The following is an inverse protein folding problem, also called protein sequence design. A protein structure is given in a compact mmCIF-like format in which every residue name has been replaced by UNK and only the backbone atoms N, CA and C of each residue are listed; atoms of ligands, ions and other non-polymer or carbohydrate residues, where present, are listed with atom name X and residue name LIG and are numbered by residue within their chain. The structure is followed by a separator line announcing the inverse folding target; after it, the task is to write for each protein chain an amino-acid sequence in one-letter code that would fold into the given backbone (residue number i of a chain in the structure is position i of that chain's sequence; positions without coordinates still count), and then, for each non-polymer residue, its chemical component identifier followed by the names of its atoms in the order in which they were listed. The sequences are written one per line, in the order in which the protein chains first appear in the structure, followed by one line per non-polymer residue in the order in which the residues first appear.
data_IF_663174650077
#
_entry.id   IF_663174650077
#
_cell.length_a   1.000
_cell.length_b   1.000
_cell.length_c   1.000
_cell.angle_alpha   90.00
_cell.angle_beta   90.00
_cell.angle_gamma   90.00
#
_symmetry.space_group_name_H-M   'P 1'
#
loop_
_entity.id
_entity.type
_entity.pdbx_description
1 polymer ?
#
# COMPACT_ATOMS: atom_id res chain seq x y z
N UNK A 1 -33.17 -30.13 -21.30
CA UNK A 1 -34.01 -29.97 -19.88
C UNK A 1 -32.41 -29.04 -19.30
N UNK A 2 -32.96 -27.98 -18.92
CA UNK A 2 -32.13 -26.98 -18.16
C UNK A 2 -31.91 -27.74 -16.78
N UNK A 3 -30.65 -27.86 -16.78
CA UNK A 3 -30.34 -28.81 -15.39
C UNK A 3 -29.51 -27.59 -14.37
N UNK A 4 -30.14 -28.12 -13.13
CA UNK A 4 -30.53 -26.87 -12.16
C UNK A 4 -28.93 -27.11 -11.51
N UNK A 5 -27.95 -26.30 -11.96
CA UNK A 5 -27.23 -25.46 -11.19
C UNK A 5 -26.76 -25.62 -9.97
N UNK A 6 -25.97 -26.52 -9.53
CA UNK A 6 -25.71 -26.24 -7.67
C UNK A 6 -24.73 -25.78 -7.35
N UNK A 7 -24.92 -24.22 -7.69
CA UNK A 7 -23.90 -23.53 -7.13
C UNK A 7 -22.52 -23.57 -5.50
N UNK A 8 -23.11 -24.29 -4.83
CA UNK A 8 -22.95 -25.13 -3.26
C UNK A 8 -22.91 -26.67 -3.04
N UNK A 9 -22.19 -27.32 -4.22
CA UNK A 9 -22.21 -28.15 -3.90
C UNK A 9 -21.38 -29.22 -2.31
N UNK A 10 -20.59 -27.86 -2.01
CA UNK A 10 -20.54 -28.29 -0.65
C UNK A 10 -20.63 -27.19 0.87
N UNK A 11 -22.02 -26.66 0.03
CA UNK A 11 -22.55 -25.62 1.14
C UNK A 11 -21.80 -24.13 1.18
N UNK A 12 -22.28 -23.55 2.08
CA UNK A 12 -21.77 -22.03 2.43
C UNK A 12 -20.05 -22.18 2.27
N UNK A 13 -19.45 -23.02 2.20
CA UNK A 13 -18.09 -23.33 2.52
C UNK A 13 -17.26 -22.85 1.49
N UNK A 14 -17.60 -23.38 0.43
CA UNK A 14 -16.37 -22.72 -0.65
C UNK A 14 -16.88 -20.88 -1.20
N UNK A 15 -18.11 -19.93 -1.14
CA UNK A 15 -18.12 -19.18 -1.23
C UNK A 15 -17.60 -18.18 0.08
N UNK A 16 -17.18 -18.61 1.31
CA UNK A 16 -16.44 -18.37 2.35
C UNK A 16 -15.54 -18.25 2.04
N UNK A 17 -14.82 -19.67 2.13
CA UNK A 17 -12.76 -19.76 1.53
C UNK A 17 -13.13 -18.49 0.85
N UNK A 18 -13.70 -18.77 -0.82
CA UNK A 18 -13.48 -17.65 -1.97
C UNK A 18 -13.05 -16.49 -1.53
N UNK A 19 -14.00 -16.20 -0.79
CA UNK A 19 -14.03 -14.63 -0.28
C UNK A 19 -13.22 -14.28 1.12
N UNK A 20 -12.44 -15.31 1.75
CA UNK A 20 -11.54 -15.37 2.51
C UNK A 20 -10.16 -14.97 1.86
N UNK A 21 -10.32 -15.55 0.69
CA UNK A 21 -9.04 -15.45 -0.07
C UNK A 21 -8.58 -14.12 -0.76
N UNK A 22 -10.16 -13.77 -1.48
CA UNK A 22 -9.93 -12.89 -2.17
C UNK A 22 -9.47 -11.08 -0.89
N UNK A 23 -10.09 -11.39 0.53
CA UNK A 23 -9.64 -10.53 1.58
C UNK A 23 -7.78 -10.90 1.65
N UNK A 24 -7.72 -11.84 1.86
CA UNK A 24 -6.58 -12.23 2.13
C UNK A 24 -5.29 -11.14 1.18
N UNK A 25 -5.96 -11.57 0.20
CA UNK A 25 -5.04 -11.24 -0.76
C UNK A 25 -5.11 -9.72 -1.69
N UNK A 26 -5.90 -9.28 -1.06
CA UNK A 26 -6.74 -7.69 -1.11
C UNK A 26 -5.82 -6.99 -0.04
N UNK A 27 -5.77 -7.43 1.62
CA UNK A 27 -4.93 -7.03 2.49
C UNK A 27 -3.63 -6.98 2.44
N UNK A 28 -2.98 -8.12 2.00
CA UNK A 28 -1.75 -8.15 1.81
C UNK A 28 -1.53 -6.84 0.71
N UNK A 29 -2.09 -7.41 -0.33
CA UNK A 29 -1.84 -5.96 -1.81
C UNK A 29 -1.70 -4.45 -0.92
N UNK A 30 -2.54 -3.98 0.25
CA UNK A 30 -2.90 -3.09 0.47
C UNK A 30 -1.99 -2.28 1.29
N UNK A 31 -1.16 -3.79 2.16
CA UNK A 31 0.15 -3.68 3.02
C UNK A 31 1.34 -3.37 2.04
N UNK A 32 1.45 -3.91 0.69
CA UNK A 32 2.62 -3.62 -0.33
C UNK A 32 2.57 -2.43 -0.55
N UNK A 33 1.37 -1.85 -1.61
CA UNK A 33 1.18 -0.61 -1.21
C UNK A 33 1.49 0.31 -0.75
N UNK A 34 1.07 0.34 0.75
CA UNK A 34 1.11 0.96 2.07
C UNK A 34 3.13 1.21 1.79
N UNK A 35 3.66 0.39 2.01
CA UNK A 35 5.61 0.68 2.12
C UNK A 35 5.40 0.79 0.24
N UNK A 36 4.89 0.65 -0.97
CA UNK A 36 5.34 1.30 -1.88
C UNK A 36 5.56 2.81 -1.90
N UNK A 37 4.29 3.69 -0.94
CA UNK A 37 4.36 5.13 -1.00
C UNK A 37 5.22 5.15 -0.10
N UNK A 38 5.80 5.00 1.04
CA UNK A 38 6.19 4.92 1.99
C UNK A 38 7.86 4.65 1.44
N UNK A 39 8.73 4.13 0.27
CA UNK A 39 9.52 3.61 -0.74
C UNK A 39 10.28 5.46 -0.87
N UNK A 40 11.26 5.57 -0.68
CA UNK A 40 12.41 6.41 -1.03
C UNK A 40 12.78 6.67 -2.65
N UNK A 41 12.85 4.99 -2.98
CA UNK A 41 13.69 5.34 -4.34
C UNK A 41 12.72 4.60 -5.19
N UNK A 42 12.62 5.04 -6.55
CA UNK A 42 11.42 4.23 -7.75
C UNK A 42 11.89 2.69 -7.51
N UNK A 43 13.14 1.83 -7.87
CA UNK A 43 13.24 0.51 -7.81
C UNK A 43 12.61 -0.37 -6.56
N UNK A 44 12.78 0.57 -5.53
CA UNK A 44 11.97 -0.03 -4.29
C UNK A 44 10.33 0.16 -4.02
N UNK A 45 9.82 1.24 -4.64
CA UNK A 45 8.49 1.37 -5.08
C UNK A 45 8.32 0.10 -5.97
N UNK A 46 8.68 -0.14 -7.09
CA UNK A 46 8.26 -0.65 -8.11
C UNK A 46 8.28 -2.00 -7.70
N UNK A 47 9.17 -2.17 -7.12
CA UNK A 47 9.50 -3.81 -5.75
C UNK A 47 8.31 -4.37 -5.59
N UNK A 48 7.96 -2.98 -4.48
CA UNK A 48 6.05 -3.45 -4.00
C UNK A 48 4.91 -3.36 -4.78
N UNK A 49 5.04 -2.51 -5.30
CA UNK A 49 3.99 -2.45 -6.34
C UNK A 49 3.95 -3.75 -7.04
N UNK A 50 4.93 -4.27 -7.65
CA UNK A 50 4.90 -5.83 -8.18
C UNK A 50 4.35 -6.77 -6.83
N UNK A 51 4.48 -7.01 -5.59
CA UNK A 51 4.53 -7.64 -4.70
C UNK A 51 3.11 -7.28 -4.43
N UNK A 52 2.63 -6.35 -4.62
CA UNK A 52 1.07 -5.70 -4.43
C UNK A 52 0.47 -6.57 -5.67
N UNK A 53 0.98 -6.24 -6.86
CA UNK A 53 0.02 -6.98 -8.07
C UNK A 53 -0.44 -8.50 -8.45
N UNK A 54 0.62 -9.30 -7.96
CA UNK A 54 0.58 -10.68 -6.79
C UNK A 54 -0.37 -11.03 -5.91
N UNK A 55 -0.56 -10.08 -4.86
CA UNK A 55 -0.93 -10.41 -3.97
C UNK A 55 -2.63 -10.27 -4.06
N UNK A 56 -2.90 -9.07 -5.29
CA UNK A 56 -4.15 -9.02 -5.14
C UNK A 56 -4.85 -9.61 -6.80
N UNK A 57 -4.00 -9.61 -7.82
CA UNK A 57 -4.66 -10.26 -9.00
C UNK A 57 -4.61 -11.59 -8.53
N UNK A 58 -3.12 -12.07 -7.74
CA UNK A 58 -2.92 -13.44 -7.85
C UNK A 58 -3.70 -13.55 -7.09
N UNK A 59 -3.49 -13.55 -5.36
CA UNK A 59 -3.95 -14.02 -4.75
C UNK A 59 -5.53 -13.56 -4.20
N UNK A 60 -6.14 -12.42 -4.75
CA UNK A 60 -7.22 -11.56 -4.34
C UNK A 60 -8.66 -11.92 -5.49
N UNK A 61 -7.72 -11.91 -6.79
CA UNK A 61 -8.64 -12.29 -7.68
C UNK A 61 -8.73 -13.45 -8.54
N UNK A 62 -7.22 -14.08 -8.54
CA UNK A 62 -6.96 -15.24 -9.27
C UNK A 62 -7.57 -16.90 -8.66
N UNK A 63 -7.13 -16.49 -6.90
CA UNK A 63 -7.58 -17.58 -6.02
C UNK A 63 -9.07 -17.24 -5.52
N UNK A 64 -9.27 -16.67 -5.59
CA UNK A 64 -11.03 -16.45 -5.14
C UNK A 64 -11.86 -16.80 -6.07
N UNK A 65 -11.50 -16.39 -7.33
CA UNK A 65 -12.18 -17.12 -8.97
C UNK A 65 -12.13 -18.74 -9.07
N UNK A 66 -11.17 -19.11 -8.95
CA UNK A 66 -11.05 -20.30 -9.15
C UNK A 66 -11.14 -21.81 -7.72
N UNK A 67 -10.69 -20.85 -6.70
CA UNK A 67 -11.11 -21.48 -5.19
C UNK A 67 -12.95 -21.94 -5.57
N UNK A 68 -13.61 -20.38 -5.77
CA UNK A 68 -15.22 -20.44 -5.98
C UNK A 68 -15.69 -21.50 -7.11
N UNK A 69 -15.06 -21.57 -8.58
CA UNK A 69 -15.30 -22.25 -9.54
C UNK A 69 -14.94 -23.69 -9.01
N UNK A 70 -14.09 -24.04 -8.18
CA UNK A 70 -14.21 -25.93 -7.91
C UNK A 70 -15.40 -26.38 -6.92
N UNK A 71 -16.30 -25.69 -6.11
CA UNK A 71 -17.55 -25.94 -5.81
C UNK A 71 -18.37 -25.54 -6.70
N UNK A 72 -18.29 -25.27 -7.93
CA UNK A 72 -19.39 -25.65 -8.98
C UNK A 72 -19.51 -27.13 -9.76
N UNK A 73 -19.95 -27.74 -9.72
CA UNK A 73 -20.49 -29.34 -10.12
C UNK A 73 -21.46 -28.89 -10.90
N UNK A 74 -21.19 -29.69 -12.11
CA UNK A 74 -22.55 -30.38 -13.24
C UNK A 74 -22.35 -31.56 -12.72
N UNK A 75 -24.04 -32.21 -12.44
CA UNK A 75 -24.46 -33.08 -12.49
C UNK A 75 -23.92 -33.54 -14.15
N UNK A 76 -23.42 -35.18 -13.39
CA UNK A 76 -23.29 -35.94 -14.74
C UNK A 76 -22.27 -35.64 -16.05
N UNK A 77 -21.35 -34.28 -15.54
CA UNK A 77 -19.74 -34.61 -16.03
C UNK A 77 -18.69 -34.16 -15.67
N UNK A 78 -18.05 -34.77 -16.08
CA UNK A 78 -16.26 -34.44 -15.04
C UNK A 78 -15.77 -33.33 -15.62
N UNK A 79 -15.78 -32.17 -14.26
CA UNK A 79 -15.72 -30.98 -14.85
C UNK A 79 -14.04 -30.73 -15.03
N UNK A 80 -13.30 -30.44 -16.14
CA UNK A 80 -11.61 -30.30 -16.42
C UNK A 80 -11.70 -28.83 -16.99
N UNK A 81 -10.33 -28.61 -16.44
CA UNK A 81 -9.56 -27.48 -17.04
C UNK A 81 -8.44 -26.86 -18.16
N UNK A 82 -8.21 -26.45 -19.15
CA UNK A 82 -7.18 -26.30 -19.99
C UNK A 82 -6.18 -25.61 -19.35
N UNK A 83 -4.96 -25.74 -18.72
CA UNK A 83 -3.97 -25.85 -18.15
C UNK A 83 -3.70 -23.87 -18.82
N UNK A 84 -3.66 -24.10 -20.11
CA UNK A 84 -2.97 -23.04 -20.72
C UNK A 84 -3.91 -21.97 -20.53
N UNK A 85 -5.13 -21.90 -20.90
CA UNK A 85 -5.59 -20.44 -20.47
C UNK A 85 -5.81 -20.56 -19.03
N UNK A 86 -6.20 -21.39 -18.19
CA UNK A 86 -5.59 -21.10 -16.44
C UNK A 86 -4.88 -20.08 -16.26
N UNK A 87 -3.46 -20.56 -16.68
CA UNK A 87 -2.11 -19.36 -16.96
C UNK A 87 -2.80 -18.44 -17.28
N UNK A 88 -3.30 -18.09 -18.17
CA UNK A 88 -3.40 -17.33 -19.16
C UNK A 88 -4.12 -15.88 -18.53
N UNK A 89 -5.45 -16.44 -17.75
CA UNK A 89 -6.07 -15.95 -16.86
C UNK A 89 -5.51 -15.76 -15.69
N UNK A 90 -4.85 -16.24 -14.99
CA UNK A 90 -3.42 -15.81 -14.07
C UNK A 90 -3.10 -14.40 -14.38
N UNK A 91 -2.09 -14.50 -15.32
CA UNK A 91 -1.20 -13.81 -16.04
C UNK A 91 -2.49 -12.27 -16.53
N UNK A 92 -3.36 -12.59 -17.01
CA UNK A 92 -4.44 -11.04 -17.23
C UNK A 92 -4.50 -10.71 -15.73
N UNK A 93 -4.73 -11.11 -14.73
CA UNK A 93 -4.87 -10.67 -13.63
C UNK A 93 -4.06 -9.89 -12.66
N UNK A 94 -2.69 -10.57 -12.85
CA UNK A 94 -1.35 -10.30 -12.20
C UNK A 94 -1.37 -8.71 -13.34
N UNK A 95 -1.11 -9.06 -14.24
CA UNK A 95 -0.49 -8.11 -15.27
C UNK A 95 -1.34 -6.85 -15.29
N UNK A 96 -2.44 -6.60 -15.59
CA UNK A 96 -3.68 -5.76 -15.67
C UNK A 96 -3.44 -4.68 -14.26
N UNK A 97 -3.90 -5.52 -12.81
CA UNK A 97 -3.22 -5.02 -11.74
C UNK A 97 -2.26 -4.32 -11.35
N UNK A 98 -1.16 -5.28 -12.16
CA UNK A 98 0.07 -4.47 -12.10
C UNK A 98 0.12 -3.18 -12.97
N UNK A 99 -0.29 -3.38 -13.73
CA UNK A 99 -0.22 -1.74 -14.72
C UNK A 99 -1.05 -0.71 -13.91
N UNK A 100 -2.00 -1.21 -13.38
CA UNK A 100 -3.12 -0.17 -12.88
C UNK A 100 -2.20 0.39 -11.91
N UNK A 101 -1.53 -0.69 -10.90
CA UNK A 101 -0.89 -0.07 -9.84
C UNK A 101 0.15 0.64 -9.64
N UNK A 102 0.86 0.38 -10.83
CA UNK A 102 2.53 1.36 -11.73
C UNK A 102 1.90 2.50 -11.84
N UNK A 103 0.78 2.72 -12.80
CA UNK A 103 -0.24 4.14 -13.24
C UNK A 103 -0.13 4.72 -11.68
N UNK A 104 -1.26 4.58 -10.89
CA UNK A 104 -2.00 5.20 -9.93
C UNK A 104 -0.34 5.16 -8.74
N UNK A 105 0.25 4.29 -8.62
CA UNK A 105 1.67 4.86 -7.76
C UNK A 105 2.65 5.44 -8.40
N UNK A 106 2.80 6.32 -9.40
CA UNK A 106 3.71 7.01 -9.82
C UNK A 106 2.94 8.53 -10.13
N UNK A 107 4.18 9.67 -9.93
CA UNK A 107 3.21 10.87 -10.44
C UNK A 107 2.21 11.30 -8.99
N UNK A 108 1.82 12.48 -9.53
CA UNK A 108 0.80 13.18 -8.58
C UNK A 108 -0.74 12.56 -8.57
N UNK A 109 -1.12 12.60 -7.21
CA UNK A 109 -2.72 11.94 -7.45
C UNK A 109 -3.64 12.37 -8.17
N UNK A 110 -4.09 11.71 -9.10
CA UNK A 110 -5.74 12.50 -10.05
C UNK A 110 -6.77 11.82 -9.96
N UNK A 111 -7.82 12.73 -9.71
CA UNK A 111 -9.13 11.06 -9.79
C UNK A 111 -9.18 10.43 -11.17
N UNK A 112 -8.86 11.55 -12.34
CA UNK A 112 -8.89 10.99 -14.10
C UNK A 112 -7.61 10.38 -13.73
N UNK A 113 -6.94 9.99 -13.38
CA UNK A 113 -5.95 8.75 -13.33
C UNK A 113 -6.33 7.70 -12.88
N UNK A 114 -6.37 7.45 -12.10
CA UNK A 114 -7.29 6.35 -11.16
C UNK A 114 -8.18 5.71 -11.95
N UNK A 115 -9.28 6.81 -12.30
CA UNK A 115 -10.24 6.07 -13.43
C UNK A 115 -9.67 5.15 -14.74
N UNK A 116 -8.99 6.31 -15.57
CA UNK A 116 -8.42 5.08 -16.46
C UNK A 116 -7.65 4.03 -16.37
N UNK A 117 -6.85 4.27 -15.49
CA UNK A 117 -6.29 2.90 -14.26
C UNK A 117 -7.56 1.77 -14.12
N UNK A 118 -8.12 2.18 -13.18
CA UNK A 118 -9.25 1.57 -13.38
C UNK A 118 -10.01 0.64 -14.48
N UNK A 119 -10.50 1.17 -15.11
CA UNK A 119 -10.67 1.23 -16.22
C UNK A 119 -10.03 -0.04 -17.19
N UNK A 120 -8.79 0.39 -17.34
CA UNK A 120 -7.95 -0.56 -17.77
C UNK A 120 -7.82 -1.91 -16.73
N UNK A 121 -7.99 -1.91 -15.53
CA UNK A 121 -7.56 -2.75 -14.86
C UNK A 121 -9.09 -3.67 -14.60
N UNK A 122 -10.23 -3.33 -14.90
CA UNK A 122 -11.17 -3.65 -14.56
C UNK A 122 -11.75 -4.34 -16.06
N UNK A 123 -11.22 -3.99 -17.22
CA UNK A 123 -11.20 -4.93 -18.32
C UNK A 123 -10.34 -6.37 -18.27
N UNK A 124 -9.07 -6.42 -17.53
CA UNK A 124 -8.23 -6.88 -17.27
C UNK A 124 -8.74 -8.53 -16.60
N UNK A 125 -9.51 -7.89 -15.26
CA UNK A 125 -10.09 -8.66 -14.74
C UNK A 125 -11.08 -9.12 -14.54
N UNK A 126 -11.99 -8.54 -15.92
CA UNK A 126 -13.19 -9.20 -17.21
C UNK A 126 -12.62 -10.00 -17.67
N UNK A 127 -11.84 -9.63 -18.62
CA UNK A 127 -10.84 -10.37 -19.08
C UNK A 127 -10.57 -12.21 -18.51
N UNK A 128 -9.92 -12.07 -17.71
CA UNK A 128 -9.60 -13.14 -16.35
C UNK A 128 -10.83 -13.72 -16.32
N UNK A 129 -11.96 -13.28 -16.11
CA UNK A 129 -13.27 -13.96 -15.36
C UNK A 129 -13.16 -14.68 -16.55
N UNK A 130 -13.77 -14.06 -17.54
CA UNK A 130 -14.08 -14.73 -18.80
C UNK A 130 -13.34 -15.94 -19.37
N UNK A 131 -11.79 -15.42 -19.07
CA UNK A 131 -11.27 -16.35 -19.93
C UNK A 131 -10.92 -17.53 -19.19
N UNK A 132 -11.04 -17.30 -17.87
CA UNK A 132 -10.86 -18.48 -16.35
C UNK A 132 -12.29 -19.64 -17.13
N UNK A 133 -13.98 -18.54 -17.30
CA UNK A 133 -14.85 -19.52 -17.16
C UNK A 133 -14.60 -20.62 -18.44
N UNK A 134 -14.13 -19.72 -19.69
CA UNK A 134 -13.44 -20.69 -20.86
C UNK A 134 -13.07 -21.68 -21.17
N UNK A 135 -12.12 -21.33 -20.11
CA UNK A 135 -11.40 -22.71 -19.93
C UNK A 135 -11.71 -24.13 -19.13
N UNK A 136 -13.17 -23.88 -18.41
CA UNK A 136 -13.98 -24.74 -18.21
C UNK A 136 -14.35 -25.84 -19.17
N UNK A 137 -13.73 -27.47 -19.42
CA UNK A 137 -14.19 -28.46 -20.09
C UNK A 137 -15.23 -28.83 -19.73
N UNK A 138 -16.53 -28.76 -19.86
CA UNK A 138 -18.04 -29.27 -19.50
C UNK A 138 -18.77 -30.21 -20.93
N UNK A 139 -19.00 -31.06 -20.67
CA UNK A 139 -20.00 -31.88 -22.07
C UNK A 139 -20.77 -30.97 -22.04
N UNK A 140 -20.93 -29.91 -22.11
CA UNK A 140 -22.42 -29.44 -22.67
C UNK A 140 -22.40 -27.91 -23.18
N UNK A 141 -23.17 -27.25 -23.69
CA UNK A 141 -23.28 -26.21 -24.73
C UNK A 141 -23.18 -24.93 -23.34
N UNK A 142 -22.30 -23.99 -23.32
CA UNK A 142 -22.94 -22.65 -22.17
C UNK A 142 -22.90 -21.58 -23.03
N UNK A 143 -24.22 -20.81 -22.15
CA UNK A 143 -24.65 -19.91 -22.92
C UNK A 143 -24.71 -18.73 -21.78
N UNK A 144 -24.70 -17.10 -22.22
CA UNK A 144 -24.53 -16.54 -21.48
C UNK A 144 -25.62 -15.32 -21.65
N UNK A 145 -26.08 -14.54 -20.25
CA UNK A 145 -27.04 -13.57 -20.29
C UNK A 145 -26.40 -12.50 -20.93
N UNK A 146 -26.40 -11.85 -21.84
CA UNK A 146 -25.73 -10.58 -22.05
C UNK A 146 -26.10 -9.60 -20.99
N UNK A 147 -26.91 -9.51 -20.39
CA UNK A 147 -27.65 -7.90 -19.14
C UNK A 147 -26.52 -8.46 -18.02
N UNK A 148 -26.33 -9.31 -17.76
CA UNK A 148 -25.85 -10.11 -16.24
C UNK A 148 -24.02 -10.33 -16.92
N UNK A 149 -23.59 -10.01 -18.04
CA UNK A 149 -22.27 -9.97 -18.26
C UNK A 149 -22.16 -8.30 -17.82
N UNK A 150 -23.18 -7.96 -18.84
CA UNK A 150 -22.93 -5.99 -18.84
C UNK A 150 -22.59 -5.48 -17.24
N UNK A 151 -23.64 -6.13 -15.93
CA UNK A 151 -23.88 -6.29 -15.56
C UNK A 151 -22.45 -6.16 -14.42
N UNK A 152 -21.81 -7.65 -14.53
CA UNK A 152 -20.59 -7.91 -13.90
C UNK A 152 -19.74 -7.06 -14.43
N UNK A 153 -19.47 -6.65 -15.44
CA UNK A 153 -18.22 -5.48 -16.35
C UNK A 153 -18.63 -4.54 -15.34
N UNK A 154 -19.52 -4.00 -15.25
CA UNK A 154 -20.09 -2.69 -14.60
C UNK A 154 -19.20 -2.64 -12.96
N UNK A 155 -19.92 -3.93 -13.01
CA UNK A 155 -19.04 -4.00 -11.40
C UNK A 155 -17.57 -4.55 -11.44
N UNK A 156 -16.98 -4.96 -11.82
CA UNK A 156 -15.65 -5.21 -12.13
C UNK A 156 -15.17 -3.77 -12.54
N UNK A 157 -15.23 -2.74 -13.35
CA UNK A 157 -15.01 -1.54 -13.35
C UNK A 157 -14.71 -0.60 -12.31
N UNK A 158 -16.03 -0.70 -11.28
CA UNK A 158 -16.10 -0.16 -9.84
C UNK A 158 -15.36 -0.75 -9.16
N UNK A 159 -15.07 -1.71 -8.82
CA UNK A 159 -14.30 -2.26 -7.89
C UNK A 159 -12.73 -2.22 -8.18
N UNK A 160 -12.48 -2.02 -9.24
CA UNK A 160 -11.15 -1.94 -9.82
C UNK A 160 -10.60 -0.73 -9.34
N UNK A 161 -11.56 0.18 -10.39
CA UNK A 161 -11.54 2.12 -9.66
C UNK A 161 -10.94 2.15 -7.79
N UNK A 162 -12.25 1.67 -7.10
CA UNK A 162 -12.24 1.60 -6.25
C UNK A 162 -10.52 0.89 -5.33
N UNK A 163 -10.20 -0.25 -5.72
CA UNK A 163 -9.01 -0.74 -4.95
C UNK A 163 -7.63 -0.30 -5.54
N UNK A 164 -7.89 0.41 -6.43
CA UNK A 164 -6.88 1.10 -6.88
C UNK A 164 -6.69 2.68 -5.95
N UNK A 165 -7.66 3.45 -5.96
CA UNK A 165 -8.29 4.92 -5.12
C UNK A 165 -7.74 4.05 -3.37
N UNK A 166 -8.41 2.89 -2.95
CA UNK A 166 -7.69 2.42 -1.97
C UNK A 166 -6.47 2.41 -1.90
N UNK A 167 -6.16 1.84 -2.58
CA UNK A 167 -4.45 1.19 -2.81
C UNK A 167 -3.11 3.34 -2.45
N UNK A 168 -4.06 4.21 -3.06
CA UNK A 168 -3.58 4.99 -2.48
C UNK A 168 -4.35 5.77 -1.43
N UNK A 169 -5.26 6.24 -1.10
CA UNK A 169 -5.64 6.77 -0.35
C UNK A 169 -5.89 6.30 1.19
N UNK A 170 -5.68 4.49 1.38
CA UNK A 170 -6.24 4.30 2.61
C UNK A 170 -4.47 3.96 3.93
N UNK A 171 -4.46 4.62 4.47
CA UNK A 171 -3.57 4.05 5.57
C UNK A 171 -4.11 4.12 7.17
N UNK A 172 -3.22 3.23 8.01
CA UNK A 172 -3.27 2.19 9.11
C UNK A 172 -4.17 1.03 9.00
N UNK A 173 -3.70 -0.12 9.98
CA UNK A 173 -4.07 -1.34 9.52
C UNK A 173 -5.55 -1.50 9.57
N UNK A 174 -6.58 -0.54 10.84
CA UNK A 174 -7.63 -1.11 10.47
C UNK A 174 -8.27 -0.59 9.53
N UNK A 175 -8.15 0.47 8.86
CA UNK A 175 -9.02 0.90 7.60
C UNK A 175 -8.59 0.19 6.47
N UNK A 176 -6.82 -0.50 6.32
CA UNK A 176 -6.88 -1.32 5.54
C UNK A 176 -7.75 -2.69 5.12
N UNK A 177 -7.58 -2.72 6.71
CA UNK A 177 -8.42 -4.63 7.19
C UNK A 177 -10.33 -4.21 6.27
N UNK A 178 -10.70 -2.89 6.86
CA UNK A 178 -11.81 -2.64 5.94
C UNK A 178 -11.96 -2.06 4.66
N UNK A 179 -11.21 -1.63 3.62
CA UNK A 179 -10.55 -1.36 2.67
C UNK A 179 -10.93 -3.29 1.58
N UNK A 180 -10.21 -3.88 2.37
CA UNK A 180 -9.81 -5.59 2.24
C UNK A 180 -11.16 -6.02 2.02
N UNK A 181 -12.32 -5.74 2.92
CA UNK A 181 -13.43 -6.38 2.94
C UNK A 181 -14.33 -6.09 2.02
N UNK A 182 -14.26 -4.34 1.43
CA UNK A 182 -14.68 -3.94 0.79
C UNK A 182 -14.51 -4.75 -1.04
N UNK A 183 -13.20 -4.98 -1.05
CA UNK A 183 -12.64 -5.16 -2.13
C UNK A 183 -12.74 -6.94 -2.51
N UNK A 184 -13.27 -7.52 -1.44
CA UNK A 184 -13.40 -9.12 -1.38
C UNK A 184 -15.23 -9.00 -1.78
N UNK A 185 -15.93 -8.34 -0.51
CA UNK A 185 -17.53 -8.23 -1.35
C UNK A 185 -17.25 -8.00 -2.85
N UNK A 186 -16.52 -7.14 -3.38
CA UNK A 186 -16.67 -6.21 -4.88
C UNK A 186 -16.51 -7.74 -5.49
N UNK A 187 -15.07 -7.95 -5.02
CA UNK A 187 -14.99 -9.12 -6.43
C UNK A 187 -15.50 -10.56 -6.48
N UNK A 188 -15.76 -11.12 -5.27
CA UNK A 188 -17.06 -12.02 -5.08
C UNK A 188 -18.15 -11.80 -6.03
N UNK A 189 -18.76 -10.30 -5.59
CA UNK A 189 -19.94 -9.71 -6.22
C UNK A 189 -19.84 -10.12 -7.83
N UNK A 190 -18.92 -9.28 -8.24
CA UNK A 190 -18.37 -9.58 -9.61
C UNK A 190 -18.48 -10.85 -10.33
N UNK A 191 -18.04 -11.73 -9.25
CA UNK A 191 -17.93 -13.15 -10.04
C UNK A 191 -19.10 -13.70 -10.09
N UNK A 192 -19.77 -13.62 -9.04
CA UNK A 192 -21.27 -14.58 -8.46
C UNK A 192 -22.47 -13.66 -9.92
N UNK A 193 -22.69 -12.49 -9.87
CA UNK A 193 -22.94 -12.16 -10.91
C UNK A 193 -22.57 -12.56 -12.29
N UNK A 194 -21.24 -12.52 -12.52
CA UNK A 194 -21.07 -13.62 -13.82
C UNK A 194 -21.48 -14.44 -13.95
N UNK A 195 -20.97 -15.35 -13.00
CA UNK A 195 -21.71 -16.96 -13.08
C UNK A 195 -23.26 -17.20 -13.09
N UNK A 196 -24.15 -16.18 -12.32
CA UNK A 196 -25.46 -15.95 -12.87
C UNK A 196 -25.84 -15.99 -14.41
N UNK A 197 -24.72 -15.30 -15.00
CA UNK A 197 -25.28 -15.25 -16.17
C UNK A 197 -24.93 -16.42 -17.10
N UNK A 198 -24.33 -17.57 -16.39
CA UNK A 198 -24.38 -18.69 -17.16
C UNK A 198 -25.01 -19.58 -17.39
N UNK A 199 -25.74 -20.11 -18.10
CA UNK A 199 -26.47 -21.29 -17.90
C UNK A 199 -25.97 -22.22 -19.10
N UNK A 200 -26.31 -23.56 -18.56
CA UNK A 200 -25.51 -25.42 -18.92
C UNK A 200 -26.88 -25.83 -20.20
N UNK A 201 -26.70 -25.89 -21.42
CA UNK A 201 -27.21 -26.87 -21.97
C UNK A 201 -26.41 -28.21 -21.84
N UNK A 202 -26.98 -29.40 -21.36
CA UNK A 202 -26.47 -30.77 -21.98
C UNK A 202 -27.05 -31.25 -22.83
N UNK A 203 -25.68 -31.15 -24.11
CA UNK A 203 -25.52 -31.95 -24.96
C UNK A 203 -25.20 -33.68 -25.00
N UNK A 204 -25.82 -34.57 -24.83
CA UNK A 204 -25.87 -36.26 -25.12
C UNK A 204 -24.72 -36.28 -26.48
N UNK A 205 -24.78 -35.50 -27.60
CA UNK A 205 -23.77 -35.38 -28.61
C UNK A 205 -21.71 -35.11 -28.32
N UNK A 206 -21.91 -34.32 -27.58
CA UNK A 206 -20.81 -33.64 -27.13
C UNK A 206 -19.90 -34.81 -25.91
N UNK A 207 -18.96 -35.84 -26.92
CA UNK A 207 -17.84 -36.36 -25.60
C UNK A 207 -17.39 -35.97 -24.81
N UNK A 208 -17.43 -36.37 -23.68
CA UNK A 208 -16.53 -35.96 -22.88
C UNK A 208 -15.10 -35.56 -23.06
N UNK A 209 -14.41 -34.51 -23.33
CA UNK A 209 -13.22 -34.49 -23.28
C UNK A 209 -12.15 -34.98 -22.05
N UNK A 210 -11.62 -36.29 -23.04
CA UNK A 210 -10.45 -36.58 -21.62
C UNK A 210 -9.31 -35.58 -21.10
N UNK A 211 -9.09 -34.12 -22.23
CA UNK A 211 -8.18 -33.62 -21.74
C UNK A 211 -8.26 -32.79 -20.96
N UNK A 212 -7.66 -31.84 -20.36
CA UNK A 212 -7.29 -31.02 -19.22
C UNK A 212 -7.08 -31.21 -17.72
N UNK A 213 -6.91 -30.86 -17.12
CA UNK A 213 -6.47 -31.13 -15.55
C UNK A 213 -7.93 -31.60 -14.92
N UNK A 214 -7.59 -32.28 -13.67
CA UNK A 214 -8.57 -32.39 -13.08
C UNK A 214 -8.97 -31.06 -11.58
N UNK A 215 -10.36 -31.09 -10.95
CA UNK A 215 -10.18 -30.08 -10.45
C UNK A 215 -9.39 -30.26 -9.15
N UNK A 216 -9.12 -31.24 -8.34
CA UNK A 216 -8.14 -31.66 -7.55
C UNK A 216 -6.97 -31.69 -8.19
N UNK A 217 -6.34 -31.07 -9.22
CA UNK A 217 -4.95 -31.00 -9.41
C UNK A 217 -4.75 -29.35 -9.31
N UNK A 218 -5.48 -28.52 -9.34
CA UNK A 218 -5.85 -27.40 -9.09
C UNK A 218 -5.32 -26.97 -7.44
N UNK A 219 -5.68 -27.98 -6.31
CA UNK A 219 -5.97 -27.65 -5.49
C UNK A 219 -4.68 -27.02 -4.69
N UNK A 220 -3.47 -28.14 -5.47
CA UNK A 220 -1.98 -27.97 -5.38
C UNK A 220 -1.51 -26.42 -5.33
N UNK A 221 -1.37 -25.97 -6.71
CA UNK A 221 -1.17 -24.70 -6.52
C UNK A 221 -1.85 -23.40 -5.66
N UNK A 222 -3.55 -23.56 -5.80
CA UNK A 222 -4.28 -23.03 -5.00
C UNK A 222 -3.69 -22.70 -3.37
N UNK A 223 -3.52 -24.05 -3.07
CA UNK A 223 -3.03 -24.03 -1.36
C UNK A 223 -1.68 -23.34 -1.27
N UNK A 224 -0.44 -23.77 -2.66
CA UNK A 224 0.75 -23.14 -2.13
C UNK A 224 0.48 -21.30 -2.41
N UNK A 225 -0.21 -20.87 -3.05
CA UNK A 225 -0.74 -19.69 -3.20
C UNK A 225 -0.99 -18.94 -2.39
N UNK A 226 -2.03 -19.45 -1.74
CA UNK A 226 -2.88 -19.13 -0.38
C UNK A 226 -1.43 -19.40 0.57
N UNK A 227 -0.91 -20.27 0.97
CA UNK A 227 0.45 -20.43 1.89
C UNK A 227 0.93 -19.42 1.90
N UNK A 228 1.70 -19.04 0.78
CA UNK A 228 2.19 -17.89 0.32
C UNK A 228 1.56 -16.20 0.89
N UNK A 229 0.47 -16.30 0.56
CA UNK A 229 -0.17 -15.07 1.15
C UNK A 229 -0.65 -14.96 2.60
N UNK A 230 -0.84 -15.94 3.33
CA UNK A 230 -1.08 -15.71 4.58
C UNK A 230 0.89 -15.33 5.01
N UNK A 231 1.89 -16.23 4.81
CA UNK A 231 3.05 -15.73 5.48
C UNK A 231 3.56 -14.84 4.75
N UNK A 232 3.22 -14.39 3.46
CA UNK A 232 3.19 -12.85 3.42
C UNK A 232 2.33 -11.50 4.53
N UNK A 233 0.98 -12.14 4.76
CA UNK A 233 0.36 -11.40 5.45
C UNK A 233 1.20 -11.35 7.34
N UNK A 234 1.38 -12.83 7.42
CA UNK A 234 2.10 -12.60 8.98
C UNK A 234 3.86 -11.74 8.95
N UNK A 235 4.55 -12.06 8.19
CA UNK A 235 6.05 -11.20 7.56
C UNK A 235 5.16 -9.73 7.49
N UNK A 236 4.32 -9.39 7.10
CA UNK A 236 3.77 -7.98 6.86
C UNK A 236 3.44 -7.43 8.49
N UNK A 237 2.47 -8.41 9.24
CA UNK A 237 2.60 -8.00 10.02
C UNK A 237 2.94 -7.91 11.53
N UNK A 238 4.24 -8.75 11.52
CA UNK A 238 5.76 -8.45 12.31
C UNK A 238 6.47 -7.81 12.26
N UNK A 239 6.22 -7.08 10.72
CA UNK A 239 7.53 -6.04 10.52
C UNK A 239 6.71 -4.76 11.09
N UNK A 240 5.43 -4.56 11.04
CA UNK A 240 4.82 -3.35 11.79
C UNK A 240 4.53 -3.76 12.66
N UNK A 241 4.71 -4.92 13.55
CA UNK A 241 4.76 -4.43 14.91
C UNK A 241 6.58 -4.46 15.56
N UNK A 242 7.34 -4.83 14.76
CA UNK A 242 8.95 -4.53 15.03
C UNK A 242 8.63 -2.97 14.83
N UNK A 243 8.14 -2.28 13.87
CA UNK A 243 8.29 -0.82 13.69
C UNK A 243 7.87 0.09 14.88
N UNK A 244 6.59 -0.61 15.20
CA UNK A 244 5.93 0.15 16.43
C UNK A 244 6.76 0.06 17.39
N UNK A 245 7.40 -1.14 18.14
CA UNK A 245 8.45 -1.47 19.30
C UNK A 245 9.54 -0.59 19.05
N UNK A 246 10.38 -0.20 18.00
CA UNK A 246 11.12 0.63 17.53
C UNK A 246 10.70 2.16 17.44
N UNK A 247 9.79 2.06 17.29
CA UNK A 247 9.24 3.44 17.27
C UNK A 247 8.58 4.35 18.53
N UNK A 248 7.71 3.41 19.74
CA UNK A 248 7.77 3.42 20.92
C UNK A 248 8.95 3.08 21.97
N UNK A 249 9.60 2.57 21.37
CA UNK A 249 11.00 1.92 22.73
C UNK A 249 11.76 3.45 22.61
N UNK A 250 12.26 3.88 21.32
CA UNK A 250 12.67 4.88 21.02
C UNK A 250 11.83 6.71 21.24
N UNK A 251 11.04 6.13 22.45
CA UNK A 251 10.85 6.90 23.19
C UNK A 251 11.14 8.58 23.12
N UNK A 252 11.21 9.73 22.75
CA UNK A 252 11.53 11.10 23.19
C UNK A 252 11.80 11.26 24.31
N UNK A 253 12.80 11.22 25.24
CA UNK A 253 13.09 11.28 26.68
C UNK A 253 12.49 12.77 26.56
N UNK A 254 11.13 12.62 27.61
CA UNK A 254 10.76 14.02 28.38
C UNK A 254 12.00 14.38 29.23
N UNK A 255 12.25 15.47 28.24
CA UNK A 255 13.14 15.98 28.52
C UNK A 255 12.15 16.65 30.40
N UNK A 256 12.35 15.73 31.60
CA UNK A 256 11.76 16.27 32.37
C UNK A 256 12.55 17.19 32.87
N UNK A 257 12.36 18.20 33.84
CA UNK A 257 12.76 19.25 34.38
C UNK A 257 13.33 18.79 35.82
N UNK A 258 14.96 17.90 36.11
CA UNK A 258 15.53 18.02 36.35
C UNK A 258 16.81 18.11 36.00
N UNK A 259 17.41 19.03 35.71
CA UNK A 259 18.89 19.16 35.74
C UNK A 259 19.65 19.01 36.89
N UNK A 260 19.98 18.14 36.73
CA UNK A 260 21.36 17.28 37.94
C UNK A 260 22.24 17.52 37.25
N UNK A 261 23.46 18.58 37.88
CA UNK A 261 24.66 18.86 37.63
C UNK A 261 25.58 17.85 37.05
N UNK A 262 25.79 17.23 36.21
CA UNK A 262 26.79 16.58 35.72
C UNK A 262 27.88 16.25 36.77
N UNK A 263 28.05 15.08 37.72
CA UNK A 263 29.32 14.82 38.22
C UNK A 263 29.83 13.46 37.62
N UNK A 264 31.21 14.02 36.72
CA UNK A 264 31.99 12.80 36.15
C UNK A 264 32.75 11.86 36.93
N UNK A 265 32.29 10.60 37.75
CA UNK A 265 32.85 9.84 38.15
C UNK A 265 33.30 8.61 37.59
N UNK A 266 34.88 9.30 37.72
CA UNK A 266 35.61 8.39 36.41
C UNK A 266 36.39 6.88 37.30
N UNK A 267 36.32 5.78 35.89
CA UNK A 267 36.65 4.31 36.50
C UNK A 267 38.09 4.39 36.70
N UNK A 268 38.60 3.83 37.82
CA UNK A 268 40.22 3.54 38.44
C UNK A 268 40.91 2.97 37.31
N UNK A 269 41.64 3.57 36.68
CA UNK A 269 43.09 3.49 36.28
C UNK A 269 44.05 2.79 36.72
N UNK A 270 44.33 1.23 36.91
CA UNK A 270 45.81 0.88 37.80
C UNK A 270 46.50 2.00 37.36
N UNK A 271 47.45 2.42 38.58
CA UNK A 271 48.78 2.51 38.52
C UNK A 271 49.97 2.19 38.06
N UNK A 272 50.34 2.52 37.22
CA UNK A 272 52.19 1.87 36.94
C UNK A 272 52.86 2.87 37.32
N UNK A 273 53.77 2.64 38.08
CA UNK A 273 54.66 3.37 38.79
C UNK A 273 55.11 4.30 38.02
N UNK A 274 55.52 5.66 37.85
CA UNK A 274 56.95 6.25 37.23
C UNK A 274 57.35 6.54 38.36
N UNK A 275 58.90 6.13 38.89
CA UNK A 275 59.86 6.37 39.29
C UNK A 275 60.27 7.95 39.46
N UNK A 276 59.92 8.99 40.32
CA UNK A 276 60.46 9.91 40.33
C UNK A 276 61.84 9.96 40.72
N UNK A 277 63.01 10.40 39.69
CA UNK A 277 64.40 10.99 39.64
C UNK A 277 64.46 12.40 40.79
N UNK A 278 65.32 12.44 41.54
CA UNK A 278 65.62 14.04 42.21
C UNK A 278 66.01 15.01 41.45
N UNK A 279 65.35 15.97 41.63
CA UNK A 279 65.74 17.15 41.19
C UNK A 279 67.39 17.69 40.43
N UNK A 280 68.19 17.07 41.59
CA UNK A 280 69.60 17.25 40.95
C UNK A 280 70.00 16.63 39.75
N UNK A 281 69.61 15.28 39.64
CA UNK A 281 69.71 14.88 38.20
C UNK A 281 68.96 14.80 36.95
N UNK A 282 67.71 15.32 36.94
CA UNK A 282 67.12 16.81 36.08
C UNK A 282 67.67 17.52 35.72
N UNK A 283 68.58 18.35 36.23
CA UNK A 283 69.26 19.32 36.13
C UNK A 283 70.77 19.25 35.43
N UNK A 284 70.91 17.84 35.44
CA UNK A 284 72.89 17.77 35.02
C UNK A 284 72.05 16.32 33.42
N UNK A 285 70.63 16.18 33.62
CA UNK A 285 70.10 15.53 32.73
C UNK A 285 69.55 17.08 31.22
N UNK A 286 69.55 18.12 31.88
CA UNK A 286 68.46 18.98 30.76
C UNK A 286 69.92 20.36 30.29
N UNK A 287 71.11 20.06 30.13
CA UNK A 287 71.69 20.93 30.20
C UNK A 287 71.48 22.51 29.40
N UNK A 288 71.26 23.64 30.12
CA UNK A 288 70.90 25.42 29.66
C UNK A 288 70.61 25.94 30.85
N UNK A 289 71.39 26.97 31.31
CA UNK A 289 71.11 28.04 31.69
C UNK A 289 70.32 28.79 31.77
N UNK A 290 70.24 29.23 33.50
CA UNK A 290 69.09 30.03 33.76
C UNK A 290 69.22 31.77 32.61
N UNK A 291 67.69 32.67 32.59
CA UNK A 291 67.87 33.73 32.15
C UNK A 291 65.98 34.23 31.79
N UNK A 292 66.34 35.12 32.82
CA UNK A 292 65.30 36.51 33.03
C UNK A 292 63.73 36.15 32.83
N UNK A 293 62.94 36.29 33.65
CA UNK A 293 61.69 36.60 33.94
C UNK A 293 60.97 37.84 33.31
N UNK A 294 59.63 38.04 32.62
CA UNK A 294 58.60 38.72 32.36
C UNK A 294 57.23 38.85 33.33
N UNK A 295 57.03 39.87 33.93
CA UNK A 295 55.54 39.51 34.25
C UNK A 295 54.44 39.93 34.09
N UNK A 296 52.78 39.39 34.46
CA UNK A 296 51.76 39.25 33.97
C UNK A 296 51.00 40.79 34.16
N UNK A 297 49.93 41.04 32.93
CA UNK A 297 49.39 42.20 32.95
C UNK A 297 48.00 42.12 33.72
N UNK A 298 47.93 43.56 34.27
CA UNK A 298 46.39 43.75 34.64
C UNK A 298 45.15 44.07 34.20
N UNK A 299 43.94 43.50 34.75
CA UNK A 299 42.74 43.61 34.00
C UNK A 299 41.92 45.21 33.81
N UNK A 300 41.69 45.00 32.59
CA UNK A 300 40.89 46.23 31.90
C UNK A 300 39.31 46.23 32.01
N UNK A 301 38.79 47.76 32.32
CA UNK A 301 37.58 47.66 32.33
C UNK A 301 36.62 48.26 31.40
N UNK A 302 35.48 47.83 30.90
CA UNK A 302 35.02 48.67 29.80
C UNK A 302 34.07 49.54 30.20
N UNK A 303 33.18 50.71 29.08
CA UNK A 303 32.73 51.36 29.06
C UNK A 303 31.10 51.64 28.76
N UNK A 304 30.42 52.66 29.41
CA UNK A 304 28.82 52.49 29.24
C UNK A 304 28.52 53.33 28.13
N UNK A 305 27.66 53.02 27.23
CA UNK A 305 27.12 54.01 26.45
C UNK A 305 26.28 54.97 26.74
N UNK A 306 26.53 56.27 25.80
CA UNK A 306 26.12 57.63 26.29
C UNK A 306 24.24 57.52 26.03
N UNK A 307 23.34 58.47 26.93
CA UNK A 307 22.08 58.73 26.61
C UNK A 307 21.82 59.48 25.55
N UNK A 308 19.96 59.14 25.40
CA UNK A 308 19.39 60.00 24.39
C UNK A 308 19.29 61.41 24.59
N UNK A 309 19.20 62.19 23.64
CA UNK A 309 18.82 63.61 23.67
C UNK A 309 17.57 64.15 22.77
N UNK A 310 16.72 64.30 23.37
CA UNK A 310 15.32 64.66 22.14
C UNK A 310 15.43 66.60 21.43
N UNK A 311 15.61 66.16 20.71
CA UNK A 311 15.23 67.81 20.04
C UNK A 311 14.42 68.26 18.34
N UNK A 312 13.46 68.20 18.27
CA UNK A 312 12.38 68.92 17.32
C UNK A 312 13.02 68.48 15.42
N UNK A 313 12.03 68.38 14.84
CA UNK A 313 11.98 68.77 13.23
C UNK A 313 10.99 68.19 12.88
N UNK A 314 9.84 68.48 12.66
CA UNK A 314 8.62 68.67 11.29
C UNK A 314 7.81 67.34 11.51
N UNK A 315 6.59 67.18 11.09
CA UNK A 315 5.42 66.20 10.43
C UNK A 315 5.44 66.69 9.63
N UNK A 316 5.23 66.08 8.20
CA UNK A 316 4.36 66.68 6.93
C UNK A 316 3.07 66.01 6.90
N UNK A 317 1.63 67.15 6.40
CA UNK A 317 0.69 67.23 6.57
C UNK A 317 -0.46 66.02 5.93
N UNK A 318 -1.46 66.05 6.65
CA UNK A 318 -2.72 64.85 6.14
C UNK A 318 -3.41 65.70 5.77
N UNK A 319 -3.98 65.41 4.37
CA UNK A 319 -5.00 65.93 3.01
C UNK A 319 -6.03 65.39 3.50
N UNK A 320 -7.21 66.05 4.09
CA UNK A 320 -8.50 65.46 3.71
C UNK A 320 -8.95 65.54 2.62
N UNK A 321 -9.71 64.60 2.04
CA UNK A 321 -10.83 64.57 0.89
C UNK A 321 -12.06 63.62 0.78
N UNK A 322 -13.21 64.43 1.04
CA UNK A 322 -14.56 63.53 1.71
C UNK A 322 -14.97 62.53 1.06
N UNK A 323 -15.97 61.91 1.47
CA UNK A 323 -17.00 60.58 0.87
C UNK A 323 -17.71 60.82 -0.45
N UNK A 324 -18.08 59.91 -1.36
CA UNK A 324 -18.82 60.24 -2.34
C UNK A 324 -20.11 59.15 -2.06
N UNK A 325 -21.05 58.31 -2.26
CA UNK A 325 -21.59 57.16 -1.95
C UNK A 325 -21.97 56.66 -3.58
N UNK A 326 -22.26 55.53 -3.26
CA UNK A 326 -22.36 54.92 -4.70
C UNK A 326 -22.85 53.50 -5.01
N UNK A 327 -23.91 52.61 -4.36
CA UNK A 327 -24.52 51.41 -3.96
C UNK A 327 -24.02 50.71 -5.58
N UNK A 328 -24.60 49.64 -5.71
CA UNK A 328 -24.40 48.80 -7.05
C UNK A 328 -26.05 48.76 -8.13
N UNK A 329 -24.96 48.73 -9.38
CA UNK A 329 -25.79 48.55 -10.24
C UNK A 329 -25.78 46.86 -11.30
N UNK A 330 -27.19 46.27 -10.74
CA UNK A 330 -27.66 45.01 -11.35
C UNK A 330 -27.76 45.51 -13.04
N UNK A 331 -27.85 44.20 -14.09
CA UNK A 331 -27.81 44.15 -15.24
C UNK A 331 -28.04 43.13 -15.80
N UNK A 332 -28.81 42.61 -17.15
CA UNK A 332 -29.40 41.52 -17.38
C UNK A 332 -29.29 40.02 -17.88
N UNK A 333 -29.93 39.26 -18.17
CA UNK A 333 -29.90 38.43 -18.88
C UNK A 333 -29.94 38.26 -20.40
N UNK A 334 -29.23 37.80 -21.48
CA UNK A 334 -30.29 38.01 -22.65
C UNK A 334 -30.40 35.78 -23.07
N UNK A 335 -31.32 35.93 -23.49
CA UNK A 335 -31.68 34.49 -23.57
C UNK A 335 -31.61 34.65 -25.65
N UNK A 336 -31.73 33.47 -26.52
CA UNK A 336 -31.66 33.37 -27.78
C UNK A 336 -30.52 32.75 -28.21
N UNK A 337 -30.37 31.91 -29.29
CA UNK A 337 -30.96 31.10 -30.04
C UNK A 337 -31.03 29.43 -29.95
#
# INVERSE_FOLDING_TARGET
MAAHVHHFTYGPFNPIAAALLAYLGSFLGLLCTGRARSAHSRGRRNRWLTIASFAIGGGGIWLMHFSAMLGFEVPDSPVRYDLRVTLLSLALSVVTVGIGLMVVGHGAPRPAKTAVAGVLTGGGVLAMHYTGMEGMRVSAVVHYDPMLVAASAVIALAACTTALWFAMSVRGLTRMAGAAAVMAISVCGMHYTGMAAMSVELDPSIVPSSDGIRPLALIVPITLLTAATIVGVALSALQAMTEEEFTNGAGTPRRGVHAEPAQPWTLRQASVTAVRLSPAARAMAAGRTAGAARPSPAPRTSPRPPAFDPAVGAAPPISDTPADHGDPVVGPATSGT
#
